data_IF_853390021281
#
_entry.id   IF_853390021281
#
_cell.length_a   1.000
_cell.length_b   1.000
_cell.length_c   1.000
_cell.angle_alpha   90.00
_cell.angle_beta   90.00
_cell.angle_gamma   90.00
#
_symmetry.space_group_name_H-M   'P 1'
#
loop_
_entity.id
_entity.type
_entity.pdbx_description
1 polymer ?
#
# COMPACT_ATOMS: atom_id res chain seq x y z
N UNK A 1 -19.76 9.71 -1.44
CA UNK A 1 -17.94 10.19 -0.98
C UNK A 1 -17.48 10.20 -2.01
N UNK A 2 -16.63 11.89 -2.02
CA UNK A 2 -15.69 12.23 -2.90
C UNK A 2 -14.68 11.47 -3.78
N UNK A 3 -15.21 10.90 -4.63
CA UNK A 3 -13.94 10.22 -6.25
C UNK A 3 -13.44 10.94 -6.65
N UNK A 4 -13.79 12.98 -6.41
CA UNK A 4 -12.71 14.00 -6.80
C UNK A 4 -11.47 13.98 -6.37
N UNK A 5 -11.47 14.17 -4.79
CA UNK A 5 -10.44 14.17 -4.20
C UNK A 5 -9.12 13.48 -4.05
N UNK A 6 -9.27 11.97 -3.81
CA UNK A 6 -8.43 11.66 -4.15
C UNK A 6 -7.49 11.10 -5.53
N UNK A 7 -8.34 11.38 -6.48
CA UNK A 7 -7.90 12.01 -8.02
C UNK A 7 -7.10 12.78 -7.96
N UNK A 8 -6.92 14.21 -7.03
CA UNK A 8 -5.82 15.06 -7.16
C UNK A 8 -4.47 14.92 -6.48
N UNK A 9 -4.84 13.69 -5.76
CA UNK A 9 -3.64 13.27 -4.76
C UNK A 9 -2.64 11.98 -5.97
N UNK A 10 -3.93 11.33 -6.61
CA UNK A 10 -3.31 10.61 -7.33
C UNK A 10 -2.50 11.09 -8.79
N UNK A 11 -3.49 12.17 -9.03
CA UNK A 11 -2.56 13.19 -10.08
C UNK A 11 -1.17 13.82 -9.52
N UNK A 12 -1.40 14.12 -8.55
CA UNK A 12 0.20 14.81 -7.65
C UNK A 12 1.41 13.37 -7.39
N UNK A 13 0.76 12.25 -7.25
CA UNK A 13 2.19 10.96 -7.32
C UNK A 13 2.45 10.87 -8.86
N UNK A 14 1.39 10.84 -9.95
CA UNK A 14 1.95 10.47 -11.41
C UNK A 14 2.69 11.53 -11.88
N UNK A 15 2.60 12.68 -11.32
CA UNK A 15 3.66 14.26 -11.72
C UNK A 15 4.79 14.10 -10.94
N UNK A 16 4.77 13.41 -9.81
CA UNK A 16 5.75 14.03 -8.30
C UNK A 16 7.49 13.11 -9.70
N UNK A 17 8.05 14.45 -10.16
CA UNK A 17 9.16 14.13 -10.83
C UNK A 17 10.91 14.46 -10.03
N UNK A 18 10.46 15.35 -8.23
CA UNK A 18 11.71 15.58 -7.79
C UNK A 18 11.77 14.69 -6.65
N UNK A 19 12.94 13.71 -6.50
CA UNK A 19 13.45 12.31 -5.23
C UNK A 19 13.19 12.98 -4.11
N UNK A 20 13.07 14.22 -3.90
CA UNK A 20 13.12 14.72 -2.25
C UNK A 20 11.86 14.87 -2.15
N UNK A 21 10.88 15.30 -2.89
CA UNK A 21 9.37 15.39 -2.62
C UNK A 21 8.99 14.26 -2.97
N UNK A 22 9.19 12.76 -3.55
CA UNK A 22 9.03 11.44 -3.61
C UNK A 22 9.11 10.88 -1.82
N UNK A 23 10.31 11.68 -1.63
CA UNK A 23 10.60 11.27 -0.18
C UNK A 23 10.07 11.51 0.69
N UNK A 24 9.67 13.03 0.89
CA UNK A 24 9.44 13.60 1.57
C UNK A 24 7.69 12.91 1.71
N UNK A 25 7.08 12.54 0.64
CA UNK A 25 5.35 12.39 0.34
C UNK A 25 5.63 10.74 1.21
N UNK A 26 6.72 9.90 0.67
CA UNK A 26 6.32 8.64 1.39
C UNK A 26 6.12 8.57 3.06
N UNK A 27 7.15 9.25 3.64
CA UNK A 27 7.41 9.03 4.67
C UNK A 27 6.31 10.22 5.81
N UNK A 28 5.38 10.79 4.90
CA UNK A 28 4.26 11.69 5.52
C UNK A 28 3.24 10.32 5.41
N UNK A 29 2.97 9.85 4.24
CA UNK A 29 1.77 8.76 4.20
C UNK A 29 2.19 7.43 4.94
N UNK A 30 3.56 6.79 5.25
CA UNK A 30 3.64 5.72 6.05
C UNK A 30 2.90 6.38 7.06
N UNK A 31 2.78 7.08 7.90
CA UNK A 31 1.98 7.36 9.35
C UNK A 31 0.24 6.93 9.38
N UNK A 32 -0.03 7.24 7.65
CA UNK A 32 -1.48 6.91 7.60
C UNK A 32 -1.76 5.93 6.65
N UNK A 33 -0.73 4.46 6.68
CA UNK A 33 -1.17 3.50 5.38
C UNK A 33 -1.81 2.88 5.61
N UNK A 34 -2.13 2.16 6.63
CA UNK A 34 -3.05 1.16 7.06
C UNK A 34 -4.48 2.20 6.97
N UNK A 35 -4.48 3.31 7.87
CA UNK A 35 -5.74 3.90 7.16
C UNK A 35 -6.57 4.30 5.23
N UNK A 36 -5.37 4.55 4.74
CA UNK A 36 -5.43 4.80 3.31
C UNK A 36 -6.03 3.27 2.84
N UNK A 37 -5.28 2.26 2.95
CA UNK A 37 -5.29 0.92 2.39
C UNK A 37 -6.90 0.15 2.95
N UNK A 38 -7.34 0.29 3.87
CA UNK A 38 -8.72 0.57 4.34
C UNK A 38 -9.86 1.07 3.55
N UNK A 39 -9.46 2.37 3.34
CA UNK A 39 -10.15 3.45 2.15
C UNK A 39 -10.75 3.26 0.99
N UNK A 40 -11.99 3.47 0.78
CA UNK A 40 -12.43 2.98 -0.66
C UNK A 40 -11.61 3.83 -1.82
N UNK A 41 -11.01 5.11 -1.92
CA UNK A 41 -10.43 5.83 -2.79
C UNK A 41 -8.78 5.88 -2.21
N UNK A 42 -8.79 5.96 -0.73
CA UNK A 42 -7.16 5.83 -0.68
C UNK A 42 -6.38 4.96 -0.77
N UNK A 43 -6.53 3.68 -1.38
CA UNK A 43 -6.16 2.30 -1.79
C UNK A 43 -5.21 2.58 -2.75
N UNK A 44 -5.69 3.31 -3.76
CA UNK A 44 -5.29 3.93 -5.08
C UNK A 44 -3.96 4.83 -5.00
N UNK A 45 -3.99 5.75 -4.02
CA UNK A 45 -3.07 6.74 -3.85
C UNK A 45 -1.90 5.51 -3.46
N UNK A 46 -1.91 4.58 -2.74
CA UNK A 46 -0.96 3.55 -1.93
C UNK A 46 -0.59 2.71 -3.27
N UNK A 47 -1.50 2.15 -4.15
CA UNK A 47 -1.21 1.64 -5.41
C UNK A 47 -0.39 2.45 -6.28
N UNK A 48 -0.52 3.69 -6.42
CA UNK A 48 0.03 4.52 -7.58
C UNK A 48 1.54 4.80 -6.95
N UNK A 49 1.80 5.07 -5.75
CA UNK A 49 2.82 4.97 -5.14
C UNK A 49 3.66 3.52 -5.58
N UNK A 50 3.39 2.60 -5.19
CA UNK A 50 3.81 0.92 -5.39
C UNK A 50 3.85 0.67 -6.90
N UNK A 51 3.43 1.52 -7.98
CA UNK A 51 3.61 1.50 -9.45
C UNK A 51 4.36 2.14 -10.09
N UNK A 52 4.66 3.35 -9.25
CA UNK A 52 5.74 4.78 -9.73
C UNK A 52 6.75 5.04 -9.34
N UNK A 53 7.14 4.54 -8.44
CA UNK A 53 7.69 5.24 -6.95
C UNK A 53 9.30 4.02 -7.10
N UNK A 54 10.46 3.89 -7.02
CA UNK A 54 11.25 3.29 -6.91
C UNK A 54 11.51 2.40 -5.87
N UNK A 55 12.33 1.25 -5.51
CA UNK A 55 11.84 0.32 -4.86
C UNK A 55 12.17 0.39 -3.41
N UNK A 56 13.59 1.66 -3.20
CA UNK A 56 13.47 2.37 -2.18
C UNK A 56 12.90 3.03 -1.53
N UNK A 57 11.79 3.78 -2.10
CA UNK A 57 10.58 4.23 -1.67
C UNK A 57 9.52 3.45 -1.58
N UNK A 58 9.26 2.51 -2.61
CA UNK A 58 7.97 1.76 -2.36
C UNK A 58 8.44 0.76 -0.56
N UNK A 59 9.62 0.28 -0.63
CA UNK A 59 9.55 -0.62 1.00
C UNK A 59 9.47 0.16 2.26
N UNK A 60 8.94 1.85 2.28
CA UNK A 60 8.94 2.80 3.44
C UNK A 60 7.66 1.84 3.39
N UNK A 61 6.74 1.89 2.35
CA UNK A 61 5.12 2.14 2.97
C UNK A 61 4.98 0.90 2.60
N UNK A 62 5.69 -0.47 1.74
CA UNK A 62 5.44 -2.05 1.97
C UNK A 62 5.73 -2.48 3.22
N UNK A 63 6.61 -1.98 4.21
CA UNK A 63 7.07 -2.14 5.44
C UNK A 63 6.02 -2.10 6.32
N UNK A 64 4.98 -0.87 6.04
CA UNK A 64 4.21 -0.55 7.11
C UNK A 64 3.20 -1.64 7.22
N UNK A 65 2.39 -1.68 5.33
CA UNK A 65 1.30 -2.72 4.94
C UNK A 65 2.02 -4.17 5.53
N UNK A 66 3.09 -4.35 5.72
CA UNK A 66 3.79 -5.81 6.57
C UNK A 66 3.28 -5.63 7.29
N UNK A 67 4.19 -5.15 8.55
CA UNK A 67 3.79 -4.94 9.86
C UNK A 67 1.56 -4.93 10.21
N UNK A 68 1.11 -4.28 9.22
CA UNK A 68 -0.35 -4.33 9.83
C UNK A 68 -1.02 -5.69 8.89
N UNK A 69 0.10 -6.58 8.12
CA UNK A 69 -0.68 -7.27 7.02
C UNK A 69 -2.41 -7.85 7.41
N UNK A 70 -2.08 -8.60 8.98
CA UNK A 70 -3.38 -9.60 9.13
C UNK A 70 -4.75 -8.08 9.22
N UNK A 71 -4.21 -7.18 10.14
CA UNK A 71 -5.57 -6.04 9.58
C UNK A 71 -5.82 -5.58 8.57
N UNK A 72 -4.86 -5.54 7.35
CA UNK A 72 -5.52 -5.07 6.08
C UNK A 72 -5.75 -5.74 5.55
N UNK A 73 -5.48 -7.02 5.54
CA UNK A 73 -6.01 -8.53 4.67
C UNK A 73 -7.47 -8.59 5.27
N UNK A 74 -7.79 -9.07 6.55
CA UNK A 74 -9.09 -9.37 7.00
C UNK A 74 -10.23 -8.19 6.90
N UNK A 75 -9.86 -6.94 5.98
CA UNK A 75 -10.86 -6.20 5.70
C UNK A 75 -11.23 -6.22 4.23
N UNK A 76 -12.24 -5.77 3.93
CA UNK A 76 -12.96 -5.93 2.65
C UNK A 76 -11.90 -5.01 1.02
N UNK A 77 -11.64 -3.69 1.91
CA UNK A 77 -11.05 -3.27 1.46
C UNK A 77 -9.92 -3.69 0.96
N UNK A 78 -9.19 -3.60 2.19
CA UNK A 78 -7.41 -3.98 2.32
C UNK A 78 -7.15 -5.33 1.73
N UNK A 79 -8.08 -6.30 1.57
CA UNK A 79 -7.21 -7.38 1.07
C UNK A 79 -7.31 -7.14 -0.62
N UNK A 80 -8.21 -6.04 -1.24
CA UNK A 80 -7.72 -5.96 -2.28
C UNK A 80 -6.69 -4.77 -2.67
N UNK A 81 -6.58 -4.01 -2.13
CA UNK A 81 -5.32 -3.38 -1.41
C UNK A 81 -4.15 -3.99 -1.71
N UNK A 82 -3.24 -4.88 -0.46
CA UNK A 82 -2.65 -6.14 -0.55
C UNK A 82 -2.59 -6.90 -1.38
N UNK A 83 -3.69 -7.35 -2.30
CA UNK A 83 -3.04 -7.93 -3.70
C UNK A 83 -2.95 -7.20 -4.77
N UNK A 84 -2.90 -5.75 -4.91
CA UNK A 84 -2.62 -4.81 -6.04
C UNK A 84 -0.72 -4.51 -5.70
N UNK A 85 -0.80 -4.30 -4.31
CA UNK A 85 0.75 -4.29 -3.65
C UNK A 85 1.74 -5.30 -4.31
N UNK A 86 0.90 -7.03 -4.23
CA UNK A 86 1.71 -7.89 -4.40
C UNK A 86 1.77 -8.18 -6.09
N UNK A 87 0.69 -7.45 -7.17
CA UNK A 87 0.63 -7.16 -8.64
C UNK A 87 1.54 -6.62 -8.86
N UNK A 88 1.93 -5.18 -8.16
CA UNK A 88 2.77 -3.91 -8.91
C UNK A 88 4.29 -3.46 -8.35
N UNK A 89 4.44 -4.25 -6.66
CA UNK A 89 5.48 -4.01 -6.04
C UNK A 89 6.52 -4.40 -6.51
N UNK A 90 7.65 -3.83 -6.28
CA UNK A 90 9.27 -4.50 -7.00
C UNK A 90 9.20 -6.02 -5.83
N UNK A 91 10.25 -7.20 -6.16
CA UNK A 91 10.33 -7.95 -5.97
C UNK A 91 10.91 -8.14 -4.41
N UNK A 92 12.46 -7.04 -3.96
CA UNK A 92 12.83 -6.81 -3.04
C UNK A 92 12.00 -6.36 -2.17
N UNK A 93 11.07 -5.15 -2.25
CA UNK A 93 10.28 -4.12 -1.90
C UNK A 93 9.47 -5.16 -0.84
N UNK A 94 8.91 -5.70 -1.47
CA UNK A 94 7.50 -6.71 -1.32
C UNK A 94 8.22 -8.25 -0.42
N UNK A 95 9.16 -8.20 -0.09
CA UNK A 95 9.64 -9.41 0.50
C UNK A 95 9.10 -9.51 1.73
N UNK A 96 9.18 -8.49 2.72
CA UNK A 96 9.14 -8.06 4.21
C UNK A 96 7.26 -8.48 4.23
N UNK A 97 6.33 -8.17 3.28
CA UNK A 97 4.75 -8.41 3.06
C UNK A 97 4.53 -9.88 2.37
N UNK A 98 5.53 -10.50 1.73
CA UNK A 98 5.70 -12.06 1.86
C UNK A 98 5.96 -12.52 2.90
N UNK A 99 6.63 -12.47 3.55
CA UNK A 99 7.03 -13.05 4.89
C UNK A 99 6.06 -12.91 5.95
N UNK A 100 5.40 -11.85 6.23
CA UNK A 100 4.71 -11.73 7.21
C UNK A 100 3.14 -12.29 6.65
N UNK A 101 2.21 -12.32 5.31
CA UNK A 101 1.77 -12.94 4.74
C UNK A 101 1.69 -14.36 4.81
N UNK A 102 3.12 -15.12 4.30
CA UNK A 102 2.92 -16.14 4.57
C UNK A 102 3.03 -16.53 6.13
N UNK A 103 3.81 -16.21 7.23
CA UNK A 103 3.55 -16.50 8.44
C UNK A 103 2.34 -16.65 9.45
N UNK A 104 1.70 -15.74 8.53
CA UNK A 104 -0.43 -15.61 8.97
C UNK A 104 -0.98 -16.65 8.05
N UNK A 105 -0.66 -17.35 7.32
CA UNK A 105 -1.47 -18.08 6.30
C UNK A 105 -2.72 -18.70 6.70
N UNK A 106 -2.53 -19.37 7.65
CA UNK A 106 -3.43 -20.20 8.53
C UNK A 106 -4.71 -19.05 8.74
N UNK A 107 -4.44 -18.02 9.28
CA UNK A 107 -5.59 -17.01 9.84
C UNK A 107 -6.43 -16.39 8.77
N UNK A 108 -5.36 -16.27 7.59
CA UNK A 108 -6.04 -15.59 6.30
C UNK A 108 -6.44 -16.32 5.87
N UNK A 109 -6.35 -17.41 5.50
CA UNK A 109 -6.91 -18.42 4.50
C UNK A 109 -8.67 -18.74 5.17
N UNK A 110 -8.69 -18.58 6.82
CA UNK A 110 -9.93 -19.09 7.46
C UNK A 110 -10.76 -17.64 7.11
N UNK A 111 -10.36 -16.69 6.94
CA UNK A 111 -10.89 -14.87 6.83
C UNK A 111 -11.29 -15.38 5.83
N UNK A 112 -13.04 -14.74 5.57
CA UNK A 112 -13.77 -14.07 4.73
C UNK A 112 -13.04 -13.61 3.20
N UNK A 113 -12.29 -12.64 3.42
CA UNK A 113 -11.22 -11.90 2.64
C UNK A 113 -9.52 -12.24 2.75
N UNK A 114 -9.39 -13.16 3.84
CA UNK A 114 -8.05 -13.30 3.52
C UNK A 114 -7.51 -13.55 2.27
#
# INVERSE_FOLDING_TARGET
MNNHGTRVVQIMVENMICPYTKYAFVNIMKRITVALMKNVNGNYVIEKCVKLFPPELQIIILDEIAINCVDIATDKIGTSAIQKCLRHGNIFALALLVTEISSNAMVLAEDPYG
#
